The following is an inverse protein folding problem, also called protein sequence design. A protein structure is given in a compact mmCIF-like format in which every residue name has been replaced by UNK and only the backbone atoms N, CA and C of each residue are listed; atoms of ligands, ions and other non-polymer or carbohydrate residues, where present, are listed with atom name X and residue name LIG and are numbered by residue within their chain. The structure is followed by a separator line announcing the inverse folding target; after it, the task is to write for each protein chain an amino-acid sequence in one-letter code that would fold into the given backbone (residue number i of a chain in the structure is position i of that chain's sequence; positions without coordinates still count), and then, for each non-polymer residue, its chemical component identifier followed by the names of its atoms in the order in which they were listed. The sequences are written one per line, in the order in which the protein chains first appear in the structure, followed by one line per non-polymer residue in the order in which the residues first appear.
data_IF_881675138704
#
_entry.id   IF_881675138704
#
_cell.length_a   1.000
_cell.length_b   1.000
_cell.length_c   1.000
_cell.angle_alpha   90.00
_cell.angle_beta   90.00
_cell.angle_gamma   90.00
#
_symmetry.space_group_name_H-M   'P 1'
#
loop_
_entity.id
_entity.type
_entity.pdbx_description
1 polymer ?
#
# COMPACT_ATOMS: atom_id res chain seq x y z
N UNK A 1 -8.44 6.92 6.55
CA UNK A 1 -7.78 6.01 7.35
C UNK A 1 -7.42 4.75 5.98
N UNK A 2 -6.41 4.57 5.53
CA UNK A 2 -6.32 4.06 4.24
C UNK A 2 -5.47 2.83 4.94
N UNK A 3 -5.84 1.81 5.12
CA UNK A 3 -5.30 0.28 5.90
C UNK A 3 -4.27 -0.01 5.15
N UNK A 4 -2.94 -0.36 5.81
CA UNK A 4 -2.03 -1.44 5.23
C UNK A 4 -2.10 -2.36 5.51
N UNK A 5 -1.43 -3.58 4.72
CA UNK A 5 -1.96 -4.77 5.05
C UNK A 5 -0.27 -5.35 5.11
N UNK A 6 0.75 -6.14 6.11
CA UNK A 6 1.95 -6.62 6.20
C UNK A 6 1.78 -7.88 6.56
N UNK A 7 1.39 -8.91 5.69
CA UNK A 7 1.73 -10.45 5.14
C UNK A 7 3.00 -11.55 5.47
N UNK A 8 3.94 -10.42 6.25
CA UNK A 8 5.47 -10.97 6.46
C UNK A 8 5.01 -12.87 6.49
N UNK A 9 5.93 -13.50 6.24
CA UNK A 9 5.79 -14.77 6.50
C UNK A 9 4.26 -15.54 6.77
N UNK A 10 3.21 -15.28 6.29
CA UNK A 10 2.11 -16.27 6.19
C UNK A 10 1.43 -15.81 5.23
N UNK A 11 1.95 -16.13 3.90
CA UNK A 11 1.53 -16.18 2.63
C UNK A 11 2.39 -17.76 1.88
N UNK A 12 3.63 -16.82 2.25
CA UNK A 12 5.50 -17.49 1.80
C UNK A 12 5.93 -17.14 2.46
N UNK A 13 6.41 -18.53 2.47
CA UNK A 13 8.16 -18.58 3.85
C UNK A 13 8.93 -17.93 2.88
N UNK A 14 9.59 -16.89 4.01
CA UNK A 14 10.83 -16.20 3.32
C UNK A 14 10.29 -15.13 2.49
N UNK A 15 8.94 -14.63 2.63
CA UNK A 15 8.62 -13.31 1.98
C UNK A 15 7.74 -12.38 2.77
N UNK A 16 8.39 -11.28 2.31
CA UNK A 16 7.68 -10.08 2.91
C UNK A 16 6.48 -9.42 2.22
N UNK A 17 5.69 -9.87 2.07
CA UNK A 17 4.45 -9.03 1.25
C UNK A 17 4.09 -7.87 1.77
N UNK A 18 4.05 -7.17 1.37
CA UNK A 18 3.14 -5.60 1.33
C UNK A 18 2.35 -5.34 0.90
N UNK A 19 0.95 -4.46 0.92
CA UNK A 19 -0.33 -4.07 -0.43
C UNK A 19 -1.03 -3.25 0.65
N UNK A 20 -1.35 -2.22 -0.71
CA UNK A 20 -1.80 -0.73 -0.06
C UNK A 20 -3.18 -0.69 -1.04
N UNK A 21 -4.36 -0.16 -0.68
CA UNK A 21 -5.77 -0.34 -1.33
C UNK A 21 -5.07 0.38 -2.44
N UNK A 22 -6.00 0.70 -3.36
CA UNK A 22 -6.34 1.42 -4.63
C UNK A 22 -7.82 1.54 -4.56
N UNK A 23 -8.23 3.02 -4.69
CA UNK A 23 -9.43 3.09 -5.06
C UNK A 23 -9.96 3.73 -6.37
N UNK A 24 -10.56 3.61 -6.79
CA UNK A 24 -11.49 3.65 -7.95
C UNK A 24 -12.31 5.19 -7.89
N UNK A 25 -12.97 5.73 -8.97
CA UNK A 25 -13.64 7.35 -8.66
C UNK A 25 -15.04 7.07 -7.64
N UNK A 26 -15.13 5.89 -7.34
CA UNK A 26 -16.77 5.16 -6.42
C UNK A 26 -16.39 5.17 -5.14
N UNK A 27 -15.24 5.31 -4.73
CA UNK A 27 -14.06 5.08 -3.63
C UNK A 27 -14.20 3.34 -2.96
N UNK A 28 -14.41 2.53 -4.43
CA UNK A 28 -14.32 0.98 -4.62
C UNK A 28 -12.84 0.63 -4.65
N UNK A 29 -12.45 -0.10 -3.57
CA UNK A 29 -11.13 -0.95 -3.93
C UNK A 29 -10.91 -1.80 -5.03
N UNK A 30 -9.91 -1.24 -5.99
CA UNK A 30 -9.37 -1.73 -7.20
C UNK A 30 -8.36 -3.30 -6.70
N UNK A 31 -8.18 -3.72 -7.98
CA UNK A 31 -6.75 -5.09 -7.39
C UNK A 31 -5.66 -4.64 -6.92
N UNK A 32 -5.05 -5.17 -6.41
CA UNK A 32 -3.73 -4.48 -5.50
C UNK A 32 -2.24 -4.41 -5.87
N UNK A 33 -1.65 -3.17 -5.91
CA UNK A 33 -0.45 -3.42 -5.98
C UNK A 33 0.09 -3.47 -4.53
N UNK A 34 0.77 -4.38 -5.02
CA UNK A 34 1.39 -5.62 -3.47
C UNK A 34 3.03 -5.56 -3.99
N UNK A 35 3.75 -5.12 -3.12
CA UNK A 35 5.03 -5.25 -2.79
C UNK A 35 5.66 -6.59 -2.54
N UNK A 36 6.11 -7.61 -3.08
CA UNK A 36 6.18 -9.01 -2.80
C UNK A 36 7.95 -8.85 -3.05
N UNK A 37 8.71 -9.29 -1.65
CA UNK A 37 10.38 -9.50 -1.61
C UNK A 37 10.77 -10.60 -0.65
N UNK A 38 11.66 -10.92 -0.68
CA UNK A 38 12.31 -11.97 0.00
C UNK A 38 12.71 -10.88 1.28
N UNK A 39 12.80 -11.83 2.35
CA UNK A 39 12.65 -11.42 3.55
C UNK A 39 14.65 -10.65 3.80
N UNK A 40 15.38 -11.32 3.19
CA UNK A 40 16.39 -10.74 3.33
C UNK A 40 16.90 -9.48 2.28
N UNK A 41 16.24 -9.55 1.28
CA UNK A 41 16.26 -7.73 0.21
C UNK A 41 15.22 -7.24 1.29
N UNK A 42 14.05 -7.68 2.06
CA UNK A 42 13.30 -6.69 2.59
C UNK A 42 13.49 -6.71 4.15
N UNK A 43 14.58 -6.25 5.42
CA UNK A 43 14.63 -6.25 6.34
C UNK A 43 13.60 -5.31 7.40
N UNK A 44 13.39 -6.20 8.22
CA UNK A 44 12.32 -5.50 9.04
C UNK A 44 12.52 -3.96 9.76
N UNK A 45 13.45 -3.62 9.70
CA UNK A 45 13.78 -1.91 9.84
C UNK A 45 13.83 -1.46 8.87
N UNK A 46 13.87 -1.96 7.62
CA UNK A 46 13.48 -1.38 6.21
C UNK A 46 11.85 -0.83 5.78
N UNK A 47 10.96 -1.95 6.65
CA UNK A 47 9.41 -1.89 6.52
C UNK A 47 8.98 -0.88 6.81
N UNK A 48 8.88 -0.02 7.55
CA UNK A 48 8.11 1.23 7.80
C UNK A 48 8.83 2.53 6.21
N UNK A 49 9.77 2.90 5.69
CA UNK A 49 9.89 2.95 4.87
C UNK A 49 9.14 2.56 3.44
N UNK A 50 9.21 1.47 3.16
CA UNK A 50 8.43 0.48 2.03
C UNK A 50 6.93 0.95 2.51
N UNK A 51 6.69 0.73 3.56
CA UNK A 51 5.13 1.04 3.79
C UNK A 51 4.74 2.24 2.75
N UNK A 52 5.86 3.86 3.65
CA UNK A 52 5.50 4.61 3.07
C UNK A 52 5.15 5.07 1.65
N UNK A 53 6.34 4.74 1.22
CA UNK A 53 6.53 4.53 -0.24
C UNK A 53 5.54 3.71 -1.30
N UNK A 54 4.73 2.55 -0.45
CA UNK A 54 3.62 1.66 -1.05
C UNK A 54 2.68 2.54 -1.19
N UNK A 55 2.20 3.34 0.17
CA UNK A 55 1.50 4.45 0.11
C UNK A 55 1.16 5.52 -0.61
N UNK A 56 2.45 5.85 -0.81
CA UNK A 56 2.88 7.13 -1.83
C UNK A 56 2.07 6.65 -3.12
N UNK A 57 2.13 5.56 -3.61
CA UNK A 57 2.12 4.63 -4.99
C UNK A 57 1.06 4.56 -5.09
N UNK A 58 0.22 4.23 -3.87
CA UNK A 58 -1.43 3.47 -4.47
C UNK A 58 -2.26 4.95 -4.21
N UNK A 59 -1.80 6.02 -3.42
CA UNK A 59 -2.51 7.01 -3.31
C UNK A 59 -2.47 7.12 -4.43
N UNK A 60 -1.18 7.72 -4.89
CA UNK A 60 -1.20 8.80 -6.55
C UNK A 60 -2.02 7.46 -7.60
N UNK A 61 -1.79 6.41 -7.68
CA UNK A 61 -2.63 5.35 -8.65
C UNK A 61 -4.43 5.48 -8.36
N UNK A 62 -4.63 5.55 -7.11
CA UNK A 62 -5.98 6.16 -6.93
C UNK A 62 -6.53 7.30 -7.25
N UNK A 63 -5.74 8.27 -7.36
CA UNK A 63 -5.73 9.61 -7.96
C UNK A 63 -5.82 9.59 -9.67
N UNK A 64 -4.79 8.74 -10.32
CA UNK A 64 -5.22 8.81 -11.59
C UNK A 64 -6.44 7.43 -12.08
N UNK A 65 -7.39 6.66 -11.00
CA UNK A 65 -8.58 6.23 -11.24
C UNK A 65 -9.88 7.32 -11.25
N UNK A 66 -9.32 8.37 -10.73
CA UNK A 66 -10.42 9.46 -10.13
C UNK A 66 -11.08 9.37 -8.84
N UNK A 67 -10.32 8.94 -7.86
CA UNK A 67 -10.51 8.86 -6.77
C UNK A 67 -10.28 10.24 -6.42
N UNK A 68 -11.04 11.11 -5.64
CA UNK A 68 -10.71 12.41 -5.15
C UNK A 68 -10.61 12.05 -3.81
N UNK A 69 -9.23 12.24 -3.18
CA UNK A 69 -8.97 12.51 -1.97
C UNK A 69 -9.43 13.59 -1.26
N UNK A 70 -10.37 13.65 -0.40
CA UNK A 70 -11.00 14.68 0.06
C UNK A 70 -9.07 15.25 0.84
N UNK A 71 -8.91 16.36 0.41
CA UNK A 71 -8.16 17.36 1.23
C UNK A 71 -8.22 17.25 2.55
N UNK A 72 -8.07 17.33 3.58
CA UNK A 72 -8.86 17.66 5.01
C UNK A 72 -8.33 19.31 4.69
N UNK A 73 -9.60 19.52 4.68
CA UNK A 73 -10.27 21.08 4.60
C UNK A 73 -9.31 21.63 6.21
N UNK A 74 -8.84 23.01 5.68
CA UNK A 74 -7.87 23.54 6.68
C UNK A 74 -9.18 24.32 7.32
N UNK A 75 -9.99 23.79 8.47
CA UNK A 75 -10.69 24.62 9.43
C UNK A 75 -9.99 24.24 11.19
#
# INVERSE_FOLDING_TARGET
MAGLANTRELFVQGCAPLAAPVFDNEGQPVPVMALVAQIVDLPAPATPDMEAELRAAAQAASVQLGYLLETPDQV
#
